data_IF_119833629078
#
_entry.id   IF_119833629078
#
_cell.length_a   1.000
_cell.length_b   1.000
_cell.length_c   1.000
_cell.angle_alpha   90.00
_cell.angle_beta   90.00
_cell.angle_gamma   90.00
#
_symmetry.space_group_name_H-M   'P 1'
#
loop_
_entity.id
_entity.type
_entity.pdbx_description
1 polymer ?
#
# COMPACT_ATOMS: atom_id res chain seq x y z
N UNK A 1 21.72 -6.27 70.19
CA UNK A 1 21.59 -7.99 69.82
C UNK A 1 21.00 -8.31 68.15
N UNK A 2 21.75 -8.21 67.31
CA UNK A 2 21.83 -9.30 66.79
C UNK A 2 20.79 -10.02 66.01
N UNK A 3 20.89 -10.06 64.34
CA UNK A 3 21.75 -10.77 63.49
C UNK A 3 21.83 -10.22 62.18
N UNK A 4 22.81 -9.97 61.16
CA UNK A 4 22.97 -9.54 59.68
C UNK A 4 22.91 -11.19 59.51
N UNK A 5 22.50 -10.98 58.37
CA UNK A 5 22.86 -12.47 57.01
C UNK A 5 23.25 -11.74 56.05
N UNK A 6 23.57 -12.24 54.79
CA UNK A 6 25.32 -11.68 54.05
C UNK A 6 24.45 -11.63 53.20
N UNK A 7 25.47 -10.43 52.34
CA UNK A 7 25.57 -9.97 51.05
C UNK A 7 26.13 -11.04 49.52
N UNK A 8 25.05 -11.71 48.81
CA UNK A 8 25.27 -12.09 47.81
C UNK A 8 25.88 -11.40 46.47
N UNK A 9 27.22 -11.67 46.00
CA UNK A 9 28.11 -10.68 45.22
C UNK A 9 27.62 -11.29 44.19
N UNK A 10 27.35 -10.07 43.10
CA UNK A 10 26.95 -9.72 41.79
C UNK A 10 28.52 -10.10 40.73
N UNK A 11 27.69 -11.01 40.12
CA UNK A 11 28.70 -11.95 39.00
C UNK A 11 28.65 -11.19 37.91
N UNK A 12 29.69 -10.53 37.44
CA UNK A 12 30.30 -9.52 36.15
C UNK A 12 30.17 -10.55 34.82
N UNK A 13 29.57 -9.81 33.67
CA UNK A 13 29.30 -11.34 32.52
C UNK A 13 31.05 -10.66 31.86
N UNK A 14 31.44 -11.28 31.49
CA UNK A 14 32.37 -11.38 30.49
C UNK A 14 32.29 -10.28 29.24
N UNK A 15 33.18 -9.47 29.10
CA UNK A 15 33.69 -9.01 27.63
C UNK A 15 34.18 -10.27 26.09
N UNK A 16 32.99 -10.94 25.50
CA UNK A 16 33.83 -11.44 24.13
C UNK A 16 33.38 -11.22 22.92
N UNK A 17 34.16 -10.25 22.13
CA UNK A 17 34.11 -10.40 20.69
C UNK A 17 33.33 -10.61 19.96
N UNK A 18 32.26 -9.13 19.82
CA UNK A 18 31.74 -8.89 18.57
C UNK A 18 32.04 -8.61 17.29
N UNK A 19 32.44 -9.25 16.41
CA UNK A 19 33.17 -9.35 15.01
C UNK A 19 32.09 -8.22 14.01
N UNK A 20 32.60 -7.51 13.23
CA UNK A 20 32.59 -6.52 12.65
C UNK A 20 31.36 -6.83 11.71
N UNK A 21 30.02 -6.00 11.56
CA UNK A 21 28.96 -6.25 10.50
C UNK A 21 29.28 -5.16 9.71
N UNK A 22 29.81 -4.83 8.83
CA UNK A 22 29.90 -4.03 7.72
C UNK A 22 28.32 -3.65 7.31
N UNK A 23 27.18 -3.09 8.28
CA UNK A 23 26.53 -1.97 7.65
C UNK A 23 26.99 -0.78 7.16
N UNK A 24 26.84 -0.20 5.41
CA UNK A 24 26.86 0.83 5.43
C UNK A 24 25.52 2.03 6.30
N UNK A 25 26.12 2.89 7.22
CA UNK A 25 25.18 3.98 7.38
C UNK A 25 23.84 4.11 6.37
N UNK A 26 22.95 4.16 6.93
CA UNK A 26 21.70 4.77 6.84
C UNK A 26 21.59 6.14 6.85
N UNK A 27 21.97 6.61 6.63
CA UNK A 27 21.49 8.37 6.65
C UNK A 27 19.83 8.57 7.10
N UNK A 28 19.93 9.12 8.04
CA UNK A 28 18.16 9.39 8.49
C UNK A 28 17.71 10.15 7.47
N UNK A 29 17.24 10.01 6.72
CA UNK A 29 16.09 10.36 5.93
C UNK A 29 15.12 11.64 7.13
N UNK A 30 15.08 13.00 6.57
CA UNK A 30 14.46 13.65 7.83
C UNK A 30 12.56 13.00 7.59
N UNK A 31 12.28 12.15 8.49
CA UNK A 31 11.34 12.11 8.63
C UNK A 31 9.61 13.08 8.67
N UNK A 32 10.13 13.89 8.95
CA UNK A 32 9.13 14.76 9.55
C UNK A 32 8.90 15.80 8.22
N UNK A 33 7.58 15.49 7.75
CA UNK A 33 7.14 16.64 6.82
C UNK A 33 6.82 18.16 7.90
N UNK A 34 7.51 18.83 7.81
CA UNK A 34 7.52 20.08 8.40
C UNK A 34 5.89 20.84 7.70
N UNK A 35 5.44 21.17 8.69
CA UNK A 35 3.98 22.38 8.47
C UNK A 35 4.34 23.47 7.49
N UNK A 36 4.24 23.32 6.01
CA UNK A 36 4.75 24.96 5.34
C UNK A 36 3.72 25.64 5.19
N UNK A 37 3.49 26.93 5.44
CA UNK A 37 2.63 27.69 4.49
C UNK A 37 2.56 27.83 2.90
N UNK A 38 1.58 28.25 2.66
CA UNK A 38 0.83 27.73 1.56
C UNK A 38 2.39 28.53 0.21
N UNK A 39 2.78 27.56 -0.81
CA UNK A 39 4.00 28.04 -1.65
C UNK A 39 3.83 28.92 -2.79
N UNK A 40 2.58 29.28 -3.29
CA UNK A 40 2.25 30.56 -3.43
C UNK A 40 0.83 30.60 -3.38
N UNK A 41 0.31 32.37 -3.28
CA UNK A 41 -0.75 32.92 -3.71
C UNK A 41 -1.64 33.28 -4.61
N UNK A 42 -0.93 32.24 -5.40
CA UNK A 42 -1.84 32.15 -7.14
C UNK A 42 -3.43 31.28 -6.89
N UNK A 43 -4.16 31.29 -6.61
CA UNK A 43 -5.06 30.48 -6.06
C UNK A 43 -5.76 29.66 -7.51
N UNK A 44 -5.80 30.15 -8.37
CA UNK A 44 -5.84 29.31 -9.92
C UNK A 44 -5.30 28.28 -9.86
N UNK A 45 -3.94 28.45 -9.53
CA UNK A 45 -3.04 27.49 -9.81
C UNK A 45 -2.68 25.87 -8.75
N UNK A 46 -3.42 26.34 -8.04
CA UNK A 46 -3.29 25.47 -6.75
C UNK A 46 -4.78 24.58 -7.21
N UNK A 47 -6.09 25.22 -7.64
CA UNK A 47 -6.81 24.45 -8.07
C UNK A 47 -6.55 23.77 -8.96
N UNK A 48 -6.63 24.19 -9.98
CA UNK A 48 -5.70 23.33 -10.93
C UNK A 48 -5.16 22.22 -11.11
N UNK A 49 -4.01 22.35 -10.14
CA UNK A 49 -2.58 21.07 -9.44
C UNK A 49 -3.27 19.91 -8.84
N UNK A 50 -3.41 20.76 -8.16
CA UNK A 50 -4.29 19.53 -7.30
C UNK A 50 -5.90 19.18 -7.56
N UNK A 51 -6.49 19.24 -8.74
CA UNK A 51 -7.56 18.68 -9.38
C UNK A 51 -6.92 18.04 -10.66
N UNK A 52 -6.02 18.75 -11.05
CA UNK A 52 -5.51 17.76 -12.02
C UNK A 52 -4.93 16.59 -11.58
N UNK A 53 -4.22 16.46 -10.23
CA UNK A 53 -3.33 15.31 -9.70
C UNK A 53 -4.70 14.62 -9.06
N UNK A 54 -5.64 14.45 -8.66
CA UNK A 54 -6.70 14.22 -8.47
C UNK A 54 -7.25 13.45 -9.27
N UNK A 55 -8.13 14.33 -10.43
CA UNK A 55 -8.55 13.58 -11.60
C UNK A 55 -8.30 12.84 -12.68
N UNK A 56 -6.36 13.11 -12.80
CA UNK A 56 -6.15 12.02 -13.67
C UNK A 56 -5.05 10.67 -12.77
N UNK A 57 -5.57 10.76 -11.41
CA UNK A 57 -5.02 9.38 -11.11
C UNK A 57 -5.75 8.68 -11.23
N UNK A 58 -5.65 7.10 -11.86
CA UNK A 58 -6.18 5.93 -11.90
C UNK A 58 -5.51 4.88 -11.68
N UNK A 59 -6.20 3.57 -11.67
CA UNK A 59 -5.50 2.56 -11.23
C UNK A 59 -4.66 2.16 -12.30
N UNK A 60 -3.52 2.10 -12.40
CA UNK A 60 -2.72 1.25 -13.75
C UNK A 60 -2.01 0.37 -13.21
N UNK A 61 -2.04 -0.58 -14.29
CA UNK A 61 -2.09 -1.87 -13.95
C UNK A 61 -0.68 -2.56 -15.01
N UNK A 62 -0.16 -1.87 -15.56
CA UNK A 62 1.16 -2.24 -16.14
C UNK A 62 2.39 -0.91 -16.16
N UNK A 63 3.73 -1.11 -15.60
CA UNK A 63 4.04 -0.13 -15.32
C UNK A 63 5.80 -0.74 -16.24
N UNK A 64 6.27 0.58 -16.98
CA UNK A 64 7.88 0.77 -17.26
C UNK A 64 9.03 0.13 -16.14
N UNK A 65 10.13 -0.50 -16.61
CA UNK A 65 10.76 -1.11 -15.61
C UNK A 65 11.47 0.24 -15.38
N UNK A 66 11.54 1.38 -15.21
CA UNK A 66 12.29 2.46 -15.14
C UNK A 66 12.17 2.85 -13.48
N UNK A 67 13.25 2.36 -12.80
CA UNK A 67 13.64 2.73 -11.49
C UNK A 67 12.72 3.94 -10.85
N UNK A 68 12.30 3.64 -9.81
CA UNK A 68 12.04 4.84 -8.91
C UNK A 68 13.55 5.19 -7.66
N UNK A 69 13.51 6.92 -7.83
CA UNK A 69 14.61 6.98 -6.91
C UNK A 69 14.11 6.39 -5.51
N UNK A 70 14.46 6.56 -4.05
CA UNK A 70 14.50 5.89 -2.83
C UNK A 70 13.87 7.15 -2.55
N UNK A 71 14.76 8.32 -2.75
CA UNK A 71 13.88 9.72 -2.06
C UNK A 71 13.38 10.12 -2.76
N UNK A 72 12.77 9.94 -3.92
CA UNK A 72 11.72 10.09 -4.41
C UNK A 72 10.51 9.31 -3.80
N UNK A 73 10.49 8.38 -3.41
CA UNK A 73 9.00 7.62 -2.51
C UNK A 73 9.47 8.10 -1.20
N UNK A 74 10.48 8.40 -0.86
CA UNK A 74 10.26 8.91 0.78
C UNK A 74 9.93 9.90 0.85
N UNK A 75 10.32 11.03 0.19
CA UNK A 75 9.46 12.45 -0.10
C UNK A 75 7.95 12.61 -0.46
N UNK A 76 6.80 11.56 -1.69
CA UNK A 76 6.22 10.54 -1.36
C UNK A 76 5.28 10.65 -0.23
N UNK A 77 6.43 9.76 0.81
CA UNK A 77 5.87 9.06 1.93
C UNK A 77 5.42 10.41 2.77
N UNK A 78 6.52 11.10 2.74
CA UNK A 78 6.96 12.13 3.68
C UNK A 78 5.64 13.22 3.67
N UNK A 79 5.10 14.06 2.11
CA UNK A 79 4.30 14.86 2.41
C UNK A 79 2.66 13.93 2.36
N UNK A 80 2.75 12.80 2.14
CA UNK A 80 1.64 12.03 2.59
C UNK A 80 1.22 11.93 3.95
N UNK A 81 2.33 11.79 4.83
CA UNK A 81 2.34 11.91 6.14
C UNK A 81 1.71 12.99 6.85
N UNK A 82 1.10 13.94 6.21
CA UNK A 82 0.30 15.18 6.04
C UNK A 82 -1.34 15.23 6.61
N UNK A 83 -1.55 13.79 6.37
CA UNK A 83 -2.94 13.57 6.28
C UNK A 83 -3.69 13.31 7.49
N UNK A 84 -4.46 13.96 7.84
CA UNK A 84 -5.41 13.79 9.01
C UNK A 84 -5.39 12.82 9.96
N UNK A 85 -5.42 12.43 11.07
CA UNK A 85 -6.09 11.40 11.52
C UNK A 85 -6.90 11.77 12.90
N UNK A 86 -7.81 10.55 13.26
CA UNK A 86 -8.28 10.87 14.60
C UNK A 86 -7.14 11.16 16.14
N UNK A 87 -7.30 12.39 16.76
CA UNK A 87 -6.37 12.71 17.64
C UNK A 87 -4.59 12.60 17.31
N UNK A 88 -5.15 13.22 16.01
CA UNK A 88 -3.11 12.77 15.36
C UNK A 88 -2.33 11.88 15.79
N UNK A 89 -2.72 10.86 15.93
CA UNK A 89 -2.27 9.15 16.33
C UNK A 89 -1.66 8.89 15.20
N UNK A 90 -1.79 9.04 13.95
CA UNK A 90 -0.57 8.63 12.67
C UNK A 90 -0.59 6.80 12.24
N UNK A 91 -1.37 6.31 12.66
CA UNK A 91 -1.69 4.53 12.59
C UNK A 91 -0.95 4.32 11.56
N UNK A 92 -0.22 4.98 10.42
CA UNK A 92 0.49 4.68 9.63
C UNK A 92 2.01 3.63 9.61
N UNK A 93 2.09 2.26 8.86
CA UNK A 93 3.64 2.02 8.99
C UNK A 93 3.57 1.54 7.35
N UNK A 94 4.18 1.55 6.68
CA UNK A 94 4.65 1.90 5.32
C UNK A 94 5.77 0.91 5.16
N UNK A 95 6.38 -0.35 4.61
CA UNK A 95 7.62 -1.27 4.26
C UNK A 95 7.45 -1.14 2.32
N UNK A 96 8.78 -0.14 1.81
CA UNK A 96 8.59 0.15 0.74
C UNK A 96 9.52 -0.57 0.35
N UNK A 97 9.12 -1.64 -0.84
CA UNK A 97 10.11 -2.89 -1.55
C UNK A 97 10.73 -2.46 -3.34
N UNK A 98 12.06 -2.29 -3.12
CA UNK A 98 12.51 -2.69 -4.53
C UNK A 98 13.03 -3.66 -4.80
N UNK A 99 13.76 -3.45 -5.51
CA UNK A 99 15.03 -4.48 -6.08
C UNK A 99 14.95 -6.30 -5.60
N UNK A 100 16.34 -6.71 -5.22
CA UNK A 100 16.02 -7.81 -4.52
C UNK A 100 15.04 -8.02 -3.33
N UNK A 101 14.63 -7.12 -2.77
CA UNK A 101 13.39 -6.92 -1.50
C UNK A 101 11.99 -7.40 -2.20
N UNK A 102 11.58 -6.61 -3.30
CA UNK A 102 10.63 -6.69 -4.34
C UNK A 102 10.47 -7.96 -4.56
N UNK A 103 11.38 -8.56 -5.31
CA UNK A 103 11.63 -10.07 -6.10
C UNK A 103 11.20 -11.18 -5.42
N UNK A 104 12.01 -11.34 -4.02
CA UNK A 104 12.00 -12.05 -2.82
C UNK A 104 9.91 -12.27 -2.49
N UNK A 105 9.62 -10.61 -1.96
CA UNK A 105 8.15 -11.25 -1.59
C UNK A 105 7.19 -11.70 -2.66
N UNK A 106 7.89 -10.75 -4.13
CA UNK A 106 6.86 -10.93 -5.41
C UNK A 106 6.87 -12.86 -5.43
N UNK A 107 8.25 -13.33 -5.80
CA UNK A 107 8.27 -14.83 -5.95
C UNK A 107 7.15 -15.52 -4.61
N UNK A 108 7.50 -15.54 -3.25
CA UNK A 108 6.73 -16.39 -2.50
C UNK A 108 5.23 -15.73 -2.32
N UNK A 109 4.94 -15.22 -3.36
CA UNK A 109 3.49 -14.91 -2.72
C UNK A 109 2.62 -15.51 -4.32
N UNK A 110 3.63 -14.84 -5.31
CA UNK A 110 3.10 -15.99 -6.26
C UNK A 110 3.38 -17.58 -6.46
N UNK A 111 4.18 -18.40 -5.39
CA UNK A 111 3.89 -19.27 -5.62
C UNK A 111 3.03 -20.14 -4.88
N UNK A 112 2.57 -19.29 -3.48
CA UNK A 112 1.12 -19.28 -2.82
C UNK A 112 0.34 -19.35 -3.45
N UNK A 113 0.29 -18.16 -4.48
CA UNK A 113 -1.06 -18.22 -5.15
C UNK A 113 -0.78 -19.03 -6.51
N UNK A 114 -0.19 -19.70 -6.76
CA UNK A 114 -0.22 -20.43 -7.83
C UNK A 114 -0.66 -21.91 -7.32
N UNK A 115 -0.11 -22.20 -6.05
CA UNK A 115 -0.55 -23.45 -5.71
C UNK A 115 -1.66 -23.58 -5.33
N UNK A 116 -2.16 -24.41 -5.92
CA UNK A 116 -3.85 -24.85 -5.08
C UNK A 116 -4.37 -24.98 -3.86
N UNK A 117 -3.36 -25.46 -3.32
CA UNK A 117 -3.68 -26.13 -1.64
C UNK A 117 -3.22 -25.16 -0.95
N UNK A 118 -1.85 -24.05 -1.26
CA UNK A 118 -1.61 -22.92 -0.33
C UNK A 118 -2.68 -21.90 -0.57
N UNK A 119 -3.27 -21.87 -1.68
CA UNK A 119 -4.18 -20.21 -1.37
C UNK A 119 -4.99 -20.94 -1.08
N UNK A 120 -5.98 -22.21 -0.78
CA UNK A 120 -6.95 -22.28 0.38
C UNK A 120 -6.40 -22.29 1.55
N UNK A 121 -5.38 -22.11 2.31
CA UNK A 121 -4.77 -22.03 2.91
C UNK A 121 -4.68 -20.16 4.35
N UNK A 122 -4.57 -19.87 2.76
CA UNK A 122 -4.61 -18.49 2.73
C UNK A 122 -6.15 -17.47 2.71
N UNK A 123 -6.73 -16.68 3.83
CA UNK A 123 -7.72 -15.84 3.94
C UNK A 123 -7.41 -14.77 4.51
N UNK A 124 -8.00 -13.55 4.25
CA UNK A 124 -7.77 -12.00 5.23
C UNK A 124 -8.49 -12.25 6.27
N UNK A 125 -7.84 -11.12 7.04
CA UNK A 125 -8.15 -11.27 8.58
C UNK A 125 -9.55 -9.99 8.64
N UNK A 126 -9.60 -9.62 7.58
CA UNK A 126 -10.58 -8.66 8.17
C UNK A 126 -11.35 -8.75 6.73
N UNK A 127 -12.59 -8.79 6.72
CA UNK A 127 -13.42 -8.28 5.65
C UNK A 127 -13.46 -7.28 5.17
N UNK A 128 -12.64 -7.10 4.21
CA UNK A 128 -12.28 -5.78 3.12
C UNK A 128 -14.01 -5.55 2.41
N UNK A 129 -14.26 -7.00 1.54
CA UNK A 129 -15.64 -6.49 1.00
C UNK A 129 -16.95 -7.03 1.59
N UNK A 130 -17.79 -6.61 1.38
CA UNK A 130 -19.34 -7.34 1.79
C UNK A 130 -19.34 -8.99 1.13
N UNK A 131 -19.90 -9.53 2.55
CA UNK A 131 -20.34 -11.07 2.27
C UNK A 131 -21.07 -11.41 1.47
N UNK A 132 -22.57 -10.12 1.22
CA UNK A 132 -23.63 -10.18 0.39
C UNK A 132 -23.58 -9.45 -0.67
N UNK A 133 -23.88 -9.23 -1.80
CA UNK A 133 -23.78 -7.69 -2.83
C UNK A 133 -24.78 -7.32 -3.13
N UNK A 134 -25.28 -6.34 -2.96
CA UNK A 134 -26.50 -5.67 -3.39
C UNK A 134 -26.83 -4.22 -4.16
N UNK A 135 -27.37 -4.10 -5.06
CA UNK A 135 -27.40 -2.73 -6.01
C UNK A 135 -27.15 -1.35 -4.71
N UNK A 136 -26.83 -0.46 -5.12
CA UNK A 136 -26.03 -0.02 -6.79
C UNK A 136 -24.26 -0.76 -6.48
N UNK A 137 -24.24 -1.45 -5.75
CA UNK A 137 -22.87 -1.81 -5.46
C UNK A 137 -22.27 -3.10 -6.28
N UNK A 138 -22.97 -3.85 -6.52
CA UNK A 138 -22.71 -4.89 -7.30
C UNK A 138 -22.75 -4.75 -8.74
N UNK A 139 -23.56 -3.96 -9.21
CA UNK A 139 -23.50 -3.19 -11.14
C UNK A 139 -21.81 -2.53 -10.85
N UNK A 140 -21.75 -1.48 -10.06
CA UNK A 140 -20.44 -0.56 -10.03
C UNK A 140 -19.21 -1.60 -10.02
N UNK A 141 -19.11 -3.53 -9.39
CA UNK A 141 -18.31 -4.14 -9.52
C UNK A 141 -17.74 -4.58 -10.72
N UNK A 142 -19.04 -4.75 -10.86
CA UNK A 142 -19.32 -6.09 -12.35
C UNK A 142 -18.80 -5.19 -13.28
N UNK A 143 -19.22 -3.78 -13.57
CA UNK A 143 -19.18 -2.94 -14.79
C UNK A 143 -17.47 -3.17 -14.50
N UNK A 144 -16.48 -2.21 -14.12
CA UNK A 144 -14.98 -2.70 -14.45
C UNK A 144 -14.78 -3.79 -14.01
N UNK A 145 -14.64 -4.41 -13.54
CA UNK A 145 -14.47 -5.79 -14.27
C UNK A 145 -14.27 -6.06 -15.14
N UNK A 146 -15.56 -6.34 -15.77
CA UNK A 146 -15.86 -6.43 -17.31
C UNK A 146 -15.12 -5.34 -18.31
N UNK A 147 -15.00 -3.96 -17.87
CA UNK A 147 -14.37 -3.12 -19.07
C UNK A 147 -13.04 -3.58 -19.04
N UNK A 148 -12.78 -3.92 -17.61
CA UNK A 148 -10.59 -4.28 -17.67
C UNK A 148 -10.53 -5.61 -18.41
N UNK A 149 -11.70 -6.52 -18.40
CA UNK A 149 -11.38 -7.71 -19.07
C UNK A 149 -11.69 -7.78 -20.37
N UNK A 150 -12.55 -6.65 -20.70
CA UNK A 150 -12.76 -6.52 -22.53
C UNK A 150 -11.30 -5.51 -23.35
N UNK A 151 -10.75 -4.86 -22.10
CA UNK A 151 -9.60 -4.44 -22.99
C UNK A 151 -8.45 -5.68 -23.07
N UNK A 152 -8.38 -6.18 -22.22
CA UNK A 152 -7.48 -7.16 -22.19
C UNK A 152 -8.05 -8.65 -23.44
N UNK A 153 -8.98 -8.52 -23.51
CA UNK A 153 -9.72 -9.50 -24.82
C UNK A 153 -10.29 -11.08 -23.51
N UNK A 154 -10.11 -10.51 -22.51
CA UNK A 154 -10.08 -11.80 -21.58
C UNK A 154 -11.94 -12.52 -21.21
N UNK A 155 -12.34 -13.57 -21.87
CA UNK A 155 -13.77 -13.58 -22.18
C UNK A 155 -13.82 -14.16 -20.81
N UNK A 156 -15.80 -14.70 -20.29
CA UNK A 156 -15.61 -15.10 -18.83
C UNK A 156 -15.60 -16.13 -18.47
N UNK A 157 -15.37 -17.32 -19.52
CA UNK A 157 -14.42 -18.63 -19.56
C UNK A 157 -13.11 -18.87 -19.36
N UNK A 158 -12.70 -17.77 -19.50
CA UNK A 158 -11.26 -18.03 -19.90
C UNK A 158 -10.40 -18.08 -18.33
N UNK A 159 -10.39 -19.08 -17.49
CA UNK A 159 -9.96 -19.30 -16.30
C UNK A 159 -8.35 -18.99 -16.18
N UNK A 160 -7.87 -20.21 -17.40
CA UNK A 160 -6.29 -19.39 -17.22
C UNK A 160 -6.20 -18.22 -17.50
N UNK A 161 -6.27 -17.15 -18.24
CA UNK A 161 -6.29 -15.81 -18.25
C UNK A 161 -6.83 -14.96 -17.38
N UNK A 162 -7.97 -15.26 -16.59
CA UNK A 162 -8.26 -14.73 -15.14
C UNK A 162 -7.22 -14.80 -13.95
N UNK A 163 -6.91 -15.96 -14.11
CA UNK A 163 -5.83 -16.20 -12.67
C UNK A 163 -5.18 -15.45 -13.02
N UNK A 164 -4.22 -15.72 -14.05
CA UNK A 164 -2.54 -15.04 -14.82
C UNK A 164 -2.87 -13.43 -14.43
N UNK A 165 -4.29 -12.76 -15.02
CA UNK A 165 -4.91 -11.58 -14.52
C UNK A 165 -4.78 -11.03 -13.21
N UNK A 166 -4.99 -12.29 -12.84
CA UNK A 166 -5.50 -12.04 -11.18
C UNK A 166 -4.03 -12.12 -10.18
N UNK A 167 -3.45 -12.96 -10.93
CA UNK A 167 -1.49 -13.21 -10.56
C UNK A 167 -0.98 -12.10 -10.52
N UNK A 168 -0.98 -11.16 -11.68
CA UNK A 168 -0.58 -9.42 -12.06
C UNK A 168 -0.54 -8.33 -10.68
N UNK A 169 -1.72 -9.00 -9.21
CA UNK A 169 -1.49 -8.40 -8.43
C UNK A 169 -0.62 -8.12 -7.81
N UNK A 170 0.45 -9.98 -7.49
CA UNK A 170 1.30 -10.20 -6.28
C UNK A 170 2.95 -10.01 -7.18
N UNK A 171 2.96 -9.61 -8.62
CA UNK A 171 3.74 -9.24 -9.15
C UNK A 171 4.33 -7.59 -9.31
N UNK A 172 2.98 -6.90 -8.18
CA UNK A 172 2.42 -5.46 -7.96
C UNK A 172 2.75 -4.72 -9.95
N UNK A 173 1.81 -5.53 -10.64
CA UNK A 173 1.56 -5.71 -12.19
C UNK A 173 2.83 -5.14 -12.86
N UNK A 174 3.99 -5.39 -12.24
CA UNK A 174 5.42 -5.34 -12.69
C UNK A 174 6.08 -3.84 -12.74
N UNK A 175 5.42 -3.30 -11.06
CA UNK A 175 5.86 -2.32 -10.77
C UNK A 175 7.28 -2.04 -10.03
N UNK A 176 8.48 -1.24 -10.53
CA UNK A 176 9.71 -1.05 -9.65
C UNK A 176 9.57 -0.84 -8.12
N UNK A 177 8.47 -0.39 -8.13
CA UNK A 177 8.43 -0.50 -6.12
C UNK A 177 6.68 -0.78 -5.80
N UNK A 178 6.92 -1.84 -5.00
CA UNK A 178 5.75 -2.15 -4.50
C UNK A 178 5.87 -1.95 -2.44
N UNK A 179 4.50 -1.11 -2.50
CA UNK A 179 4.86 -0.87 -0.73
C UNK A 179 3.52 -1.68 -0.37
N UNK A 180 3.63 -2.20 1.14
CA UNK A 180 3.03 -2.51 1.84
C UNK A 180 2.82 -1.67 2.94
N UNK A 181 1.28 -1.62 2.96
CA UNK A 181 0.67 -0.86 4.39
C UNK A 181 0.22 -1.85 5.61
N UNK A 182 0.69 -1.28 6.96
CA UNK A 182 0.56 -2.17 8.35
C UNK A 182 0.12 -1.18 8.82
N UNK A 183 -1.46 -1.84 9.87
CA UNK A 183 -1.52 -1.40 11.35
C UNK A 183 -1.41 -2.18 12.34
N UNK A 184 -1.33 -1.37 13.87
CA UNK A 184 -1.58 -1.92 14.47
C UNK A 184 -2.46 -2.53 15.16
N UNK A 185 -2.92 -3.52 15.11
CA UNK A 185 -4.11 -4.88 15.56
C UNK A 185 -5.29 -4.39 16.60
N UNK A 186 -4.46 -4.28 17.28
CA UNK A 186 -5.17 -2.88 18.78
C UNK A 186 -6.11 -1.48 18.00
N UNK A 187 -6.06 -1.35 17.11
CA UNK A 187 -6.82 0.07 16.13
C UNK A 187 -8.17 -0.50 15.34
N UNK A 188 -8.68 0.27 16.07
CA UNK A 188 -10.17 0.05 15.29
C UNK A 188 -10.67 0.68 14.32
N UNK A 189 -12.15 0.57 14.08
CA UNK A 189 -12.39 0.80 12.41
C UNK A 189 -12.14 2.54 12.18
N UNK A 190 -11.90 3.39 13.35
CA UNK A 190 -11.80 5.24 13.15
C UNK A 190 -10.51 5.24 12.19
N UNK A 191 -9.32 4.18 12.94
CA UNK A 191 -8.23 4.34 12.36
C UNK A 191 -7.99 3.70 10.57
N UNK A 192 -8.88 3.40 10.02
CA UNK A 192 -9.38 2.98 8.71
C UNK A 192 -9.77 3.80 7.78
N UNK A 193 -10.23 5.43 8.73
CA UNK A 193 -10.62 6.21 7.96
C UNK A 193 -9.46 7.09 7.44
N UNK A 194 -8.18 7.11 8.86
CA UNK A 194 -7.28 7.79 9.27
C UNK A 194 -6.23 7.15 7.55
N UNK A 195 -5.88 5.60 7.55
CA UNK A 195 -5.40 4.64 6.84
C UNK A 195 -6.21 5.40 5.50
N UNK A 196 -7.72 5.54 4.98
CA UNK A 196 -8.00 5.81 4.11
C UNK A 196 -7.24 6.87 3.42
N UNK A 197 -7.42 8.18 4.30
CA UNK A 197 -6.62 9.64 3.97
C UNK A 197 -5.51 9.36 3.51
N UNK A 198 -4.54 8.85 4.29
CA UNK A 198 -3.34 8.36 3.75
C UNK A 198 -3.00 7.79 2.45
N UNK A 199 -3.50 6.68 2.30
CA UNK A 199 -3.51 6.17 1.24
C UNK A 199 -3.84 7.21 -0.15
N UNK A 200 -4.70 7.87 -0.13
CA UNK A 200 -4.99 8.86 -0.87
C UNK A 200 -3.94 10.10 -1.21
N UNK A 201 -3.47 10.28 -0.21
CA UNK A 201 -2.71 11.47 0.44
C UNK A 201 -0.94 10.77 -0.62
N UNK A 202 -0.88 9.47 0.02
CA UNK A 202 0.48 8.69 -1.61
C UNK A 202 0.27 8.47 -2.65
N UNK A 203 -1.44 8.25 -3.40
CA UNK A 203 -1.49 8.64 -4.45
C UNK A 203 -1.54 9.53 -5.34
N UNK A 204 -2.08 11.00 -4.42
CA UNK A 204 -2.29 11.92 -5.49
C UNK A 204 -0.51 12.70 -5.42
N UNK A 205 -0.01 12.33 -3.88
CA UNK A 205 1.45 12.81 -3.77
C UNK A 205 2.31 12.17 -4.81
N UNK A 206 1.85 11.15 -5.44
CA UNK A 206 2.56 10.65 -6.89
C UNK A 206 2.22 11.17 -7.88
N UNK A 207 1.60 11.45 -8.22
CA UNK A 207 0.77 11.86 -9.28
C UNK A 207 2.11 13.38 -9.20
N UNK A 208 1.60 14.09 -8.78
CA UNK A 208 2.59 15.81 -8.64
C UNK A 208 4.17 15.16 -9.32
N UNK A 209 4.64 14.01 -8.84
CA UNK A 209 5.76 13.45 -9.33
C UNK A 209 6.30 13.07 -10.51
N UNK A 210 5.05 12.55 -11.21
CA UNK A 210 4.60 12.28 -12.75
C UNK A 210 4.90 10.73 -12.58
N UNK A 211 4.57 9.98 -11.16
CA UNK A 211 4.14 8.67 -10.72
C UNK A 211 2.76 8.20 -10.53
N UNK A 212 2.71 6.90 -11.00
CA UNK A 212 1.28 6.26 -10.93
C UNK A 212 1.43 5.06 -9.78
N UNK A 213 -0.26 5.15 -9.57
CA UNK A 213 -0.40 3.97 -8.61
C UNK A 213 -1.47 3.28 -8.70
N UNK A 214 -1.56 2.09 -7.91
CA UNK A 214 -2.48 0.92 -8.06
C UNK A 214 -2.88 0.63 -6.62
N UNK A 215 -3.67 0.68 -5.82
CA UNK A 215 -3.87 0.35 -4.08
C UNK A 215 -4.62 -0.84 -4.85
N UNK A 216 -4.11 -2.04 -3.66
CA UNK A 216 -4.29 -3.44 -3.91
C UNK A 216 -4.86 -4.20 -2.56
N UNK A 217 -6.04 -4.35 -2.26
CA UNK A 217 -6.53 -5.37 -1.20
C UNK A 217 -6.07 -6.71 -1.19
N UNK A 218 -5.59 -7.14 -2.81
CA UNK A 218 -5.40 -8.72 -2.97
C UNK A 218 -4.55 -9.09 -1.90
N UNK A 219 -3.45 -8.24 -1.57
CA UNK A 219 -2.01 -8.61 -0.45
C UNK A 219 -3.06 -9.36 0.82
N UNK A 220 -4.29 -8.26 1.68
CA UNK A 220 -4.78 -9.09 2.67
C UNK A 220 -4.64 -10.43 2.90
N UNK A 221 -5.24 -11.20 1.34
CA UNK A 221 -5.61 -12.47 1.46
C UNK A 221 -4.07 -13.40 1.72
N UNK A 222 -3.10 -12.83 1.64
CA UNK A 222 -1.59 -13.54 1.70
C UNK A 222 -0.86 -12.97 2.68
N UNK A 223 -1.90 -12.64 3.76
CA UNK A 223 -0.66 -11.53 5.05
C UNK A 223 0.34 -12.30 5.52
N UNK A 224 -0.13 -13.38 5.93
CA UNK A 224 1.25 -14.52 6.62
C UNK A 224 2.35 -14.44 6.11
N UNK A 225 2.33 -14.63 4.42
CA UNK A 225 3.62 -14.90 3.63
C UNK A 225 4.19 -13.60 4.02
N UNK A 226 3.47 -12.47 3.57
CA UNK A 226 3.92 -11.01 3.83
C UNK A 226 4.48 -10.73 5.12
N UNK A 227 3.63 -11.22 5.99
CA UNK A 227 4.40 -10.77 7.57
C UNK A 227 5.85 -11.41 8.10
N UNK A 228 5.86 -12.66 7.38
CA UNK A 228 6.42 -13.83 7.26
C UNK A 228 8.10 -13.06 6.59
N UNK A 229 8.08 -12.80 5.31
CA UNK A 229 8.69 -12.19 4.20
C UNK A 229 9.38 -11.00 5.46
N UNK A 230 8.15 -9.94 5.45
CA UNK A 230 9.20 -8.73 6.14
C UNK A 230 9.00 -8.83 7.49
N UNK A 231 9.36 -9.59 7.81
CA UNK A 231 9.26 -10.26 9.90
C UNK A 231 8.62 -9.10 10.41
N UNK A 232 7.46 -9.15 9.88
CA UNK A 232 6.26 -8.09 11.03
C UNK A 232 5.76 -8.74 12.36
N UNK A 233 6.09 -8.14 13.79
CA UNK A 233 5.81 -8.35 14.58
C UNK A 233 4.12 -8.62 14.74
N UNK A 234 3.94 -9.79 15.12
CA UNK A 234 2.49 -10.03 15.87
C UNK A 234 1.28 -9.19 15.74
N UNK A 235 1.81 -8.16 16.70
CA UNK A 235 1.03 -6.86 16.59
C UNK A 235 0.86 -6.27 15.64
N UNK A 236 0.98 -6.74 14.04
CA UNK A 236 0.97 -5.50 12.87
C UNK A 236 -0.07 -6.35 12.26
N UNK A 237 -0.99 -5.96 11.77
CA UNK A 237 -1.73 -6.38 10.53
C UNK A 237 -1.69 -5.58 8.90
N UNK A 238 -1.98 -6.41 8.00
CA UNK A 238 -1.32 -6.27 6.63
C UNK A 238 -2.70 -5.51 6.50
N UNK A 239 -2.76 -3.83 6.17
CA UNK A 239 -4.15 -3.51 5.72
C UNK A 239 -3.98 -3.38 3.85
N UNK A 240 -3.40 -3.03 3.04
CA UNK A 240 -2.98 -3.69 1.72
C UNK A 240 -1.57 -3.60 1.25
N UNK A 241 -1.46 -3.44 -0.05
CA UNK A 241 -0.11 -3.14 -0.70
C UNK A 241 -1.02 -2.22 -1.84
N UNK A 242 0.32 -1.65 -2.50
CA UNK A 242 0.16 -0.49 -3.54
C UNK A 242 0.98 -0.43 -4.65
N UNK A 243 0.95 -0.87 -6.00
CA UNK A 243 1.55 -0.96 -6.93
C UNK A 243 2.57 0.89 -6.84
N UNK A 244 3.42 1.77 -7.24
CA UNK A 244 4.24 2.32 -7.90
C UNK A 244 5.42 2.45 -8.41
N UNK A 245 5.01 3.30 -9.76
CA UNK A 245 5.94 3.70 -10.68
C UNK A 245 5.37 4.12 -12.05
N UNK A 246 6.07 4.34 -13.49
CA UNK A 246 5.95 4.84 -14.10
C UNK A 246 4.98 4.40 -15.07
N UNK A 247 3.59 4.60 -15.11
CA UNK A 247 2.45 3.95 -15.96
C UNK A 247 3.25 3.96 -17.34
N UNK A 248 3.06 2.27 -18.13
CA UNK A 248 3.42 1.84 -19.15
C UNK A 248 2.45 2.44 -20.28
N UNK A 249 2.30 3.60 -20.88
CA UNK A 249 1.61 4.25 -21.91
C UNK A 249 0.83 3.03 -22.92
N UNK A 250 1.65 2.16 -23.52
CA UNK A 250 1.07 1.38 -24.36
C UNK A 250 0.24 -0.19 -24.04
N UNK A 251 0.11 -0.04 -22.23
CA UNK A 251 -0.50 -0.97 -21.93
C UNK A 251 -1.94 -0.96 -22.19
N UNK A 252 -2.68 -1.87 -22.95
CA UNK A 252 -4.13 -1.81 -22.76
C UNK A 252 -4.85 -1.60 -21.84
N UNK A 253 -4.71 -2.13 -20.62
CA UNK A 253 -5.22 -2.12 -19.36
C UNK A 253 -5.02 -0.43 -18.67
N UNK A 254 -3.94 0.05 -19.36
CA UNK A 254 -3.92 1.47 -19.05
C UNK A 254 -4.62 2.66 -19.89
N UNK A 255 -5.68 1.77 -20.71
CA UNK A 255 -6.70 2.59 -21.44
C UNK A 255 -8.22 2.49 -20.25
N UNK A 256 -8.05 1.75 -19.39
CA UNK A 256 -9.21 1.84 -18.39
C UNK A 256 -9.62 3.35 -17.79
N UNK A 257 -10.67 3.40 -18.55
CA UNK A 257 -11.31 4.79 -18.01
C UNK A 257 -12.48 4.24 -17.35
N UNK A 258 -13.10 4.58 -15.70
CA UNK A 258 -13.45 3.99 -15.26
C UNK A 258 -15.05 5.34 -14.35
N UNK A 259 -16.17 4.68 -14.54
CA UNK A 259 -17.02 6.03 -14.37
C UNK A 259 -17.06 6.37 -12.64
N UNK A 260 -17.74 6.83 -12.58
CA UNK A 260 -18.43 7.37 -11.19
C UNK A 260 -19.69 7.51 -11.16
N UNK A 261 -20.59 7.85 -10.04
CA UNK A 261 -21.92 7.99 -9.69
C UNK A 261 -22.09 9.33 -9.75
N UNK A 262 -23.09 9.94 -10.24
CA UNK A 262 -23.35 11.52 -10.56
C UNK A 262 -23.42 11.77 -9.22
N UNK A 263 -23.17 13.34 -9.13
CA UNK A 263 -23.09 14.02 -7.62
C UNK A 263 -24.66 13.87 -7.17
N UNK A 264 -25.85 13.82 -7.90
CA UNK A 264 -26.75 14.26 -7.21
C UNK A 264 -27.28 12.50 -6.88
N UNK A 265 -26.68 11.52 -6.84
CA UNK A 265 -26.71 10.54 -6.06
C UNK A 265 -26.64 10.12 -5.02
N UNK A 266 -25.59 10.71 -4.46
CA UNK A 266 -24.99 10.67 -3.08
C UNK A 266 -24.52 11.99 -2.49
N UNK A 267 -24.91 13.30 -2.54
CA UNK A 267 -24.40 14.15 -2.31
C UNK A 267 -26.13 14.69 -1.84
N UNK A 268 -26.23 15.34 -0.69
CA UNK A 268 -27.99 16.07 -0.70
C UNK A 268 -27.12 17.56 0.07
N UNK A 269 -27.81 18.20 -0.53
CA UNK A 269 -27.62 19.51 -0.16
C UNK A 269 -28.84 20.40 0.85
N UNK A 270 -28.54 20.43 1.35
CA UNK A 270 -29.93 21.27 2.75
C UNK A 270 -29.71 22.79 2.78
N UNK A 271 -30.60 23.38 2.81
CA UNK A 271 -30.34 24.85 3.00
C UNK A 271 -30.89 24.70 4.79
#
# INVERSE_FOLDING_TARGET
MKQEHPRAQAAQPSQSDNAATSGLPIQPMAGESPHRPAVNDHATLRVEYVDEAIRSRRSIRAYLPTPVPQATVADILSVASRAPSGSNIQPWQTYALSGEALKSLTTRLLDAFNDPAQRLMHQEEYAYYPREWSEPYQARRRKVGWDLYSLLGIGRTDKERMHGQHARNFTFFGAPVGLIFTIDRHLEQGSWLDYGMFLQSVMVAARARGLDTCPQAAFATFHQVISAELRLPETRMVVCGMALGYADPEAVENRLVTERAPLNEWAHFLD
#
